data_IF_506915890615
#
_entry.id   IF_506915890615
#
_cell.length_a   1.000
_cell.length_b   1.000
_cell.length_c   1.000
_cell.angle_alpha   90.00
_cell.angle_beta   90.00
_cell.angle_gamma   90.00
#
_symmetry.space_group_name_H-M   'P 1'
#
loop_
_entity.id
_entity.type
_entity.pdbx_description
1 polymer ?
#
# COMPACT_ATOMS: atom_id res chain seq x y z
N UNK A 1 9.71 0.60 -39.78
CA UNK A 1 9.24 0.22 -38.64
C UNK A 1 8.24 1.66 -37.94
N UNK A 2 7.01 1.17 -37.79
CA UNK A 2 6.35 2.42 -36.92
C UNK A 2 5.95 2.07 -35.49
N UNK A 3 6.08 2.73 -34.61
CA UNK A 3 5.59 3.31 -33.34
C UNK A 3 4.61 2.53 -32.79
N UNK A 4 4.41 1.87 -31.89
CA UNK A 4 3.21 0.57 -31.70
C UNK A 4 2.63 1.52 -30.54
N UNK A 5 3.78 1.62 -29.23
CA UNK A 5 3.17 1.98 -28.08
C UNK A 5 4.46 2.55 -27.38
N UNK A 6 3.88 3.54 -26.44
CA UNK A 6 5.14 4.51 -25.64
C UNK A 6 4.15 4.95 -24.45
N UNK A 7 5.42 4.95 -23.51
CA UNK A 7 4.80 4.91 -22.32
C UNK A 7 5.75 6.01 -21.77
N UNK A 8 5.40 7.23 -20.98
CA UNK A 8 6.53 8.29 -20.28
C UNK A 8 5.98 8.37 -18.73
N UNK A 9 6.82 8.33 -17.38
CA UNK A 9 6.55 8.78 -16.59
C UNK A 9 6.90 10.16 -16.55
N UNK A 10 6.66 10.94 -15.79
CA UNK A 10 7.33 11.94 -15.19
C UNK A 10 7.66 12.14 -13.26
N UNK A 11 8.19 12.23 -12.82
CA UNK A 11 8.48 12.49 -11.28
C UNK A 11 9.20 12.75 -10.75
N UNK A 12 9.57 12.90 -9.46
CA UNK A 12 10.79 12.56 -8.57
C UNK A 12 11.96 12.17 -8.85
N UNK A 13 11.77 10.66 -9.41
CA UNK A 13 12.98 10.05 -9.81
C UNK A 13 13.03 9.98 -11.47
N UNK A 14 13.47 11.43 -11.69
CA UNK A 14 13.40 11.62 -13.26
C UNK A 14 11.95 11.26 -14.13
N UNK A 15 12.55 11.77 -15.33
CA UNK A 15 11.30 10.78 -16.76
C UNK A 15 12.04 9.96 -16.97
N UNK A 16 11.24 8.39 -17.18
CA UNK A 16 11.10 7.29 -18.12
C UNK A 16 10.56 7.19 -19.53
N UNK A 17 11.12 7.57 -20.46
CA UNK A 17 10.43 7.01 -22.21
C UNK A 17 10.70 5.51 -22.25
N UNK A 18 9.62 4.91 -22.80
CA UNK A 18 9.80 3.60 -23.73
C UNK A 18 8.79 3.57 -24.73
N UNK A 19 9.51 3.43 -25.92
CA UNK A 19 8.81 2.99 -26.97
C UNK A 19 9.08 1.58 -27.22
N UNK A 20 8.40 1.14 -28.31
CA UNK A 20 7.86 -0.34 -28.56
C UNK A 20 7.75 0.40 -30.28
N UNK A 21 9.03 0.25 -31.43
CA UNK A 21 8.56 0.14 -32.51
C UNK A 21 8.24 -1.53 -33.32
N UNK A 22 7.60 -1.71 -34.32
CA UNK A 22 7.99 -2.51 -34.81
C UNK A 22 6.53 -2.71 -36.29
N UNK A 23 6.30 -4.01 -36.98
CA UNK A 23 5.30 -3.79 -38.04
C UNK A 23 4.40 -4.80 -37.25
N UNK A 24 3.12 -4.73 -37.85
CA UNK A 24 2.54 -5.65 -37.34
C UNK A 24 1.84 -6.33 -38.38
N UNK A 25 1.39 -7.51 -38.56
CA UNK A 25 0.84 -8.54 -39.52
C UNK A 25 -0.75 -7.53 -39.70
N UNK A 26 -1.19 -7.64 -40.58
CA UNK A 26 -2.82 -6.32 -41.12
C UNK A 26 -3.58 -7.00 -40.78
N UNK A 27 -3.98 -7.94 -40.04
CA UNK A 27 -4.90 -9.09 -39.34
C UNK A 27 -5.16 -8.61 -37.76
N UNK A 28 -4.33 -8.25 -37.57
CA UNK A 28 -4.48 -7.73 -35.97
C UNK A 28 -4.64 -6.01 -35.72
N UNK A 29 -5.69 -5.96 -34.87
CA UNK A 29 -5.75 -4.34 -35.15
C UNK A 29 -4.71 -3.76 -33.99
N UNK A 30 -4.67 -2.68 -34.19
CA UNK A 30 -3.75 -1.76 -33.23
C UNK A 30 -4.35 -1.00 -32.14
N UNK A 31 -5.75 -0.95 -32.21
CA UNK A 31 -6.01 -1.26 -30.43
C UNK A 31 -5.80 -1.95 -29.48
N UNK A 32 -6.25 -3.56 -29.80
CA UNK A 32 -5.80 -4.64 -29.16
C UNK A 32 -4.22 -4.87 -29.09
N UNK A 33 -3.32 -4.53 -29.61
CA UNK A 33 -2.05 -4.63 -29.33
C UNK A 33 -1.48 -3.24 -28.66
N UNK A 34 -2.20 -2.22 -28.67
CA UNK A 34 -1.74 -1.22 -28.00
C UNK A 34 -2.11 -1.25 -26.54
N UNK A 35 -2.76 -1.85 -26.16
CA UNK A 35 -3.29 -2.25 -24.73
C UNK A 35 -2.55 -3.55 -24.29
N UNK A 36 -1.78 -4.50 -25.15
CA UNK A 36 -0.48 -5.54 -24.48
C UNK A 36 0.50 -4.93 -24.22
N UNK A 37 0.87 -3.87 -25.25
CA UNK A 37 2.27 -3.63 -25.34
C UNK A 37 2.17 -2.14 -24.15
N UNK A 38 1.14 -1.21 -23.98
CA UNK A 38 1.08 -0.42 -22.82
C UNK A 38 1.00 -1.16 -21.20
N UNK A 39 0.21 -2.40 -21.69
CA UNK A 39 0.31 -3.26 -19.85
C UNK A 39 2.06 -3.92 -19.95
N UNK A 40 2.55 -3.69 -20.78
CA UNK A 40 4.16 -4.30 -21.08
C UNK A 40 5.06 -3.26 -20.68
N UNK A 41 4.92 -2.14 -21.08
CA UNK A 41 5.70 -0.59 -20.79
C UNK A 41 5.56 -0.19 -19.90
N UNK A 42 4.32 -0.37 -18.98
CA UNK A 42 3.97 -0.02 -17.83
C UNK A 42 4.45 -1.03 -16.72
N UNK A 43 4.80 -2.15 -17.09
CA UNK A 43 5.23 -3.38 -16.26
C UNK A 43 6.28 -3.09 -16.26
N UNK A 44 7.56 -2.62 -17.61
CA UNK A 44 8.70 -2.38 -17.06
C UNK A 44 9.12 -1.10 -16.17
N UNK A 45 8.26 0.06 -16.63
CA UNK A 45 8.06 1.21 -15.75
C UNK A 45 8.01 1.31 -14.33
N UNK A 46 7.84 0.23 -13.85
CA UNK A 46 7.13 0.17 -12.02
C UNK A 46 8.41 -0.83 -11.72
N UNK A 47 9.21 -1.77 -12.58
CA UNK A 47 10.40 -1.96 -11.79
C UNK A 47 11.27 -1.07 -12.39
N UNK A 48 11.42 -0.05 -12.79
CA UNK A 48 12.63 1.01 -12.92
C UNK A 48 12.45 1.50 -11.91
N UNK A 49 11.09 1.82 -11.73
CA UNK A 49 10.53 3.32 -10.36
C UNK A 49 11.11 2.12 -9.38
N UNK A 50 10.75 0.83 -9.20
CA UNK A 50 11.14 0.39 -7.78
C UNK A 50 12.19 0.11 -7.84
N UNK A 51 13.06 0.07 -8.44
CA UNK A 51 14.91 0.04 -8.43
C UNK A 51 15.65 1.35 -7.91
N UNK A 52 14.86 2.37 -8.75
CA UNK A 52 15.46 3.55 -8.36
C UNK A 52 14.69 4.64 -7.04
N UNK A 53 13.31 4.06 -6.77
CA UNK A 53 12.96 4.37 -4.91
C UNK A 53 13.86 3.28 -4.17
N UNK A 54 14.28 1.95 -4.03
CA UNK A 54 15.36 1.22 -3.75
C UNK A 54 16.36 2.05 -3.65
N UNK A 55 16.99 2.95 -4.11
CA UNK A 55 18.05 3.30 -3.62
C UNK A 55 18.08 4.82 -3.43
N UNK A 56 17.01 5.11 -2.99
CA UNK A 56 16.55 6.51 -2.53
C UNK A 56 16.62 6.80 -0.87
N UNK A 57 17.99 6.73 -0.03
CA UNK A 57 18.14 6.44 1.46
C UNK A 57 16.92 7.55 1.97
N UNK A 58 17.21 8.59 1.19
CA UNK A 58 15.38 9.57 2.46
C UNK A 58 14.54 9.53 2.15
N UNK A 59 14.35 8.35 1.16
CA UNK A 59 12.85 7.39 1.19
C UNK A 59 12.56 6.31 2.24
N UNK A 60 13.67 5.73 2.20
CA UNK A 60 13.58 4.65 2.80
C UNK A 60 13.80 5.06 4.55
N UNK A 61 14.62 5.70 4.69
CA UNK A 61 14.34 6.29 6.04
C UNK A 61 12.97 6.95 6.36
N UNK A 62 12.56 7.63 5.48
CA UNK A 62 10.69 8.40 5.37
C UNK A 62 9.78 6.88 5.79
N UNK A 63 10.15 6.18 4.96
CA UNK A 63 8.84 4.62 5.13
C UNK A 63 9.97 3.99 6.32
N UNK A 64 10.92 3.85 6.99
CA UNK A 64 11.13 3.27 8.17
C UNK A 64 10.83 4.25 9.17
N UNK A 65 10.81 5.23 9.70
CA UNK A 65 10.04 6.09 10.65
C UNK A 65 8.69 5.98 10.41
N UNK A 66 7.66 6.20 9.53
CA UNK A 66 6.43 5.62 9.56
C UNK A 66 5.87 4.77 10.09
N UNK A 67 6.69 3.08 9.56
CA UNK A 67 6.51 2.12 10.63
C UNK A 67 6.66 1.74 11.76
N UNK A 68 7.72 2.51 12.32
CA UNK A 68 8.21 2.71 13.83
C UNK A 68 7.18 3.85 14.44
N UNK A 69 6.26 4.86 13.56
CA UNK A 69 5.21 5.54 14.18
C UNK A 69 4.24 4.54 14.64
N UNK A 70 3.97 3.72 13.09
CA UNK A 70 2.56 2.85 13.06
C UNK A 70 2.75 2.10 14.36
N UNK A 71 3.97 1.42 14.56
CA UNK A 71 4.15 0.55 15.64
C UNK A 71 4.35 0.67 17.06
N UNK A 72 4.70 2.33 17.08
CA UNK A 72 4.64 2.96 18.72
C UNK A 72 3.08 2.69 19.20
N UNK A 73 1.88 2.83 18.08
CA UNK A 73 0.44 3.40 18.55
C UNK A 73 0.34 2.02 19.67
N UNK A 74 0.41 1.12 19.84
CA UNK A 74 0.55 -0.19 20.04
C UNK A 74 1.44 0.08 21.43
N UNK A 75 2.13 0.57 21.70
CA UNK A 75 2.63 0.75 22.80
C UNK A 75 3.68 -0.42 23.71
N UNK A 76 3.31 -0.56 25.44
CA UNK A 76 3.42 -2.04 25.65
C UNK A 76 2.82 -3.43 25.16
N UNK A 77 1.66 -3.15 24.48
CA UNK A 77 0.73 -4.30 24.29
C UNK A 77 1.61 -5.11 23.15
N UNK A 78 2.78 -4.88 22.55
CA UNK A 78 3.02 -5.41 21.58
C UNK A 78 3.76 -6.52 22.24
N UNK A 79 3.50 -8.11 21.45
CA UNK A 79 4.19 -8.81 21.89
C UNK A 79 5.67 -9.69 20.79
N UNK A 80 4.90 -8.87 19.67
CA UNK A 80 5.77 -9.68 18.26
C UNK A 80 5.40 -8.88 17.08
N UNK A 81 5.90 -8.16 16.11
CA UNK A 81 5.68 -7.36 15.04
C UNK A 81 6.34 -8.23 13.58
N UNK A 82 5.49 -8.30 12.78
CA UNK A 82 5.77 -8.82 11.38
C UNK A 82 5.48 -7.71 10.39
N UNK A 83 6.62 -7.19 9.38
CA UNK A 83 6.96 -6.93 8.22
C UNK A 83 6.26 -7.32 6.95
N UNK A 84 4.77 -7.05 6.98
CA UNK A 84 4.20 -7.52 5.56
C UNK A 84 3.98 -6.48 4.59
N UNK A 85 3.83 -7.17 3.16
CA UNK A 85 3.35 -6.46 1.98
C UNK A 85 2.08 -5.38 2.82
N UNK A 86 2.53 -4.60 1.61
CA UNK A 86 1.31 -3.76 1.35
C UNK A 86 -0.10 -3.99 0.96
N UNK A 87 -1.24 -4.07 1.74
CA UNK A 87 -2.46 -5.16 1.45
C UNK A 87 -3.10 -4.09 0.71
N UNK A 88 -3.33 -2.72 0.85
CA UNK A 88 -3.53 -2.12 -0.41
C UNK A 88 -3.17 -2.57 -1.89
N UNK A 89 -2.17 -2.09 -2.32
CA UNK A 89 -1.21 -2.69 -3.57
C UNK A 89 0.57 -2.48 -3.32
N UNK A 90 0.77 -3.93 -4.17
CA UNK A 90 2.25 -4.49 -4.06
C UNK A 90 3.28 -4.35 -5.35
N UNK A 91 3.26 -3.05 -5.94
CA UNK A 91 3.87 -2.26 -7.02
C UNK A 91 4.79 -0.83 -6.39
N UNK A 92 5.83 -0.65 -7.02
CA UNK A 92 6.38 0.85 -7.02
C UNK A 92 6.18 1.25 -5.72
N UNK A 93 5.92 2.26 -5.40
CA UNK A 93 6.02 2.87 -3.77
C UNK A 93 5.62 2.13 -2.67
N UNK A 94 4.35 1.61 -3.02
CA UNK A 94 3.38 0.79 -2.26
C UNK A 94 4.41 -0.65 -1.59
N UNK A 95 4.78 -1.04 -2.60
CA UNK A 95 5.81 -2.12 -2.49
C UNK A 95 6.94 -2.13 -1.37
N UNK A 96 7.42 -0.83 -1.29
CA UNK A 96 8.29 -0.42 -0.72
C UNK A 96 8.15 0.03 1.07
N UNK A 97 6.85 0.54 1.44
CA UNK A 97 5.76 0.89 2.35
C UNK A 97 4.99 -0.39 2.71
N UNK A 98 6.05 -1.23 3.75
CA UNK A 98 4.86 -2.15 4.05
C UNK A 98 4.31 -1.86 5.04
N UNK A 99 3.39 -2.80 5.68
CA UNK A 99 1.99 -2.73 6.74
C UNK A 99 2.63 -3.76 7.82
N UNK A 100 2.09 -3.56 8.96
CA UNK A 100 2.70 -4.40 10.20
C UNK A 100 1.32 -5.45 10.30
N UNK A 101 2.12 -6.35 10.50
CA UNK A 101 1.24 -7.73 11.45
C UNK A 101 1.68 -7.47 12.94
N UNK A 102 0.74 -6.73 13.65
CA UNK A 102 1.39 -6.40 15.45
C UNK A 102 0.70 -7.92 15.94
N UNK A 103 1.41 -8.38 16.81
CA UNK A 103 0.81 -9.55 17.63
C UNK A 103 0.39 -8.72 18.74
N UNK A 104 -0.83 -8.66 19.34
CA UNK A 104 -0.99 -8.23 21.17
C UNK A 104 -1.74 -9.62 21.75
N UNK A 105 -2.09 -9.44 23.27
CA UNK A 105 -2.95 -10.31 23.99
C UNK A 105 -3.93 -10.75 23.55
N UNK A 106 -4.50 -9.64 22.70
CA UNK A 106 -6.23 -10.25 21.95
C UNK A 106 -5.87 -10.80 20.71
N UNK A 107 -4.70 -11.02 20.20
CA UNK A 107 -4.27 -11.32 18.87
C UNK A 107 -3.99 -10.45 17.94
N UNK A 108 -4.20 -10.78 16.88
CA UNK A 108 -3.36 -10.16 15.42
C UNK A 108 -4.01 -9.16 15.22
N UNK A 109 -3.24 -7.97 15.16
CA UNK A 109 -3.99 -6.56 14.40
C UNK A 109 -2.84 -5.91 13.18
N UNK A 110 -3.69 -6.03 12.21
CA UNK A 110 -2.72 -5.51 10.77
C UNK A 110 -2.77 -3.70 10.64
N UNK A 111 -1.57 -3.19 10.91
CA UNK A 111 -1.84 -1.82 10.80
C UNK A 111 -1.35 -1.24 9.18
N UNK A 112 -1.14 -0.52 8.70
CA UNK A 112 -0.42 0.21 7.84
C UNK A 112 -1.17 1.34 6.97
N UNK A 113 -0.22 1.91 5.82
CA UNK A 113 -1.13 3.23 5.70
C UNK A 113 -1.77 2.54 3.95
N UNK A 114 -2.94 2.96 3.53
CA UNK A 114 -3.88 2.80 2.71
C UNK A 114 -3.43 4.40 1.90
N UNK A 115 -2.37 4.05 1.18
CA UNK A 115 -2.41 5.64 -0.03
C UNK A 115 -2.34 6.90 1.18
N UNK A 116 -3.30 7.27 1.65
CA UNK A 116 -3.02 8.53 2.58
C UNK A 116 -3.98 8.27 4.12
N UNK A 117 -4.50 7.31 4.22
CA UNK A 117 -5.35 7.00 5.30
C UNK A 117 -4.59 5.55 5.85
N UNK A 118 -4.87 5.22 7.49
CA UNK A 118 -3.77 4.31 8.10
C UNK A 118 -5.60 3.41 7.77
N UNK A 119 -5.01 2.11 7.41
CA UNK A 119 -5.94 1.08 8.10
C UNK A 119 -5.53 0.04 8.63
N UNK A 120 -6.62 -0.27 9.89
CA UNK A 120 -6.45 -0.82 10.87
C UNK A 120 -7.85 -1.97 11.49
N UNK A 121 -7.18 -3.26 10.64
CA UNK A 121 -7.45 -5.03 10.64
C UNK A 121 -7.43 -5.61 11.51
N UNK A 122 -8.33 -6.05 12.51
CA UNK A 122 -8.68 -7.04 13.75
C UNK A 122 -9.13 -8.10 12.85
N UNK A 123 -9.46 -8.49 12.10
CA UNK A 123 -10.00 -9.66 11.35
C UNK A 123 -9.17 -10.71 11.97
N UNK A 124 -7.99 -10.77 12.56
CA UNK A 124 -7.43 -12.05 12.56
C UNK A 124 -7.08 -12.07 13.76
N UNK A 125 -7.72 -10.70 14.92
CA UNK A 125 -7.91 -10.89 16.55
C UNK A 125 -8.55 -11.78 17.11
N UNK A 126 -8.93 -11.72 18.48
CA UNK A 126 -9.69 -12.66 19.21
C UNK A 126 -11.27 -11.48 19.54
N UNK A 127 -10.85 -10.33 19.03
CA UNK A 127 -11.76 -9.22 19.49
C UNK A 127 -13.09 -9.74 18.42
N UNK A 128 -14.09 -9.72 18.93
CA UNK A 128 -15.57 -10.23 18.75
C UNK A 128 -16.72 -8.78 17.65
N UNK A 129 -16.43 -8.27 18.44
CA UNK A 129 -17.36 -6.74 18.31
C UNK A 129 -16.79 -6.05 16.65
N UNK A 130 -17.65 -5.97 16.28
CA UNK A 130 -17.36 -5.47 14.28
C UNK A 130 -17.35 -3.93 14.67
N UNK A 131 -16.79 -3.50 13.67
CA UNK A 131 -16.63 -1.55 13.18
C UNK A 131 -17.85 -0.95 13.47
N UNK A 132 -19.09 -1.33 13.19
CA UNK A 132 -19.95 -0.78 12.93
C UNK A 132 -20.24 -0.72 14.83
N UNK A 133 -20.24 -1.73 15.35
CA UNK A 133 -20.27 -1.47 17.04
C UNK A 133 -19.50 -0.76 17.48
N UNK A 134 -18.11 -0.49 17.41
CA UNK A 134 -17.26 -0.37 18.58
C UNK A 134 -17.19 1.31 17.71
N UNK A 135 -17.18 1.68 16.56
CA UNK A 135 -16.96 3.03 16.13
C UNK A 135 -18.56 3.63 15.11
N UNK A 136 -19.34 3.29 15.46
CA UNK A 136 -20.89 3.78 15.20
C UNK A 136 -21.10 5.26 14.66
N UNK A 137 -20.18 6.20 15.49
CA UNK A 137 -20.00 7.45 15.34
C UNK A 137 -19.06 8.00 14.50
N UNK A 138 -18.27 7.57 14.15
CA UNK A 138 -16.59 7.75 12.97
C UNK A 138 -17.65 7.76 12.01
N UNK A 139 -17.24 8.90 11.35
CA UNK A 139 -17.69 9.09 9.74
C UNK A 139 -16.42 8.78 9.06
N UNK A 140 -16.15 7.69 8.81
CA UNK A 140 -14.96 7.26 7.92
C UNK A 140 -15.34 5.73 7.59
N UNK A 141 -14.74 5.57 6.42
CA UNK A 141 -14.59 3.74 5.98
C UNK A 141 -14.32 2.97 6.72
N UNK A 142 -15.41 1.93 6.90
CA UNK A 142 -15.22 0.99 7.87
C UNK A 142 -15.68 -0.59 6.95
N UNK A 143 -15.30 -1.72 7.38
CA UNK A 143 -16.00 -2.96 7.37
C UNK A 143 -16.24 -3.72 8.41
N UNK A 144 -16.73 -5.34 8.57
CA UNK A 144 -16.69 -5.60 9.74
C UNK A 144 -15.94 -5.92 10.98
N UNK A 145 -14.43 -5.84 10.04
CA UNK A 145 -13.26 -5.78 11.11
C UNK A 145 -12.19 -4.94 10.97
N UNK A 146 -12.26 -3.90 9.96
CA UNK A 146 -11.57 -3.12 9.61
C UNK A 146 -11.87 -0.99 9.78
N UNK A 147 -11.40 -0.22 9.85
CA UNK A 147 -11.21 0.75 9.90
C UNK A 147 -10.38 1.47 9.40
N UNK A 148 -10.77 3.23 8.85
CA UNK A 148 -9.88 3.85 8.05
C UNK A 148 -9.68 4.93 9.23
N UNK A 149 -8.15 5.31 9.17
CA UNK A 149 -8.34 6.40 10.12
C UNK A 149 -7.20 7.39 9.81
N UNK A 150 -7.61 8.74 9.57
CA UNK A 150 -6.87 10.26 9.18
C UNK A 150 -5.87 10.73 9.65
N UNK A 151 -4.80 9.52 9.94
CA UNK A 151 -3.28 9.98 10.62
C UNK A 151 -3.27 9.22 11.87
N UNK A 152 -2.21 9.75 12.70
CA UNK A 152 -1.53 8.52 13.55
C UNK A 152 -2.45 8.66 14.74
N UNK A 153 -2.92 10.29 15.08
CA UNK A 153 -3.51 10.77 16.53
C UNK A 153 -4.70 9.80 16.33
N UNK A 154 -5.69 9.10 15.49
CA UNK A 154 -7.36 8.69 15.27
C UNK A 154 -6.61 7.22 14.88
N UNK A 155 -5.61 6.81 14.89
CA UNK A 155 -4.94 5.30 14.34
C UNK A 155 -4.97 5.01 15.86
N UNK A 156 -4.81 6.46 17.05
CA UNK A 156 -3.98 5.68 18.37
C UNK A 156 -5.55 5.83 19.18
N UNK A 157 -6.49 6.53 19.20
CA UNK A 157 -7.58 6.31 19.64
C UNK A 157 -8.58 4.81 19.33
N UNK A 158 -8.51 4.21 18.03
CA UNK A 158 -8.69 3.26 17.56
C UNK A 158 -8.24 2.04 18.06
N UNK A 159 -7.00 1.76 17.80
CA UNK A 159 -6.21 1.18 18.63
C UNK A 159 -6.79 1.05 19.85
N UNK A 160 -6.22 1.74 20.99
CA UNK A 160 -6.71 1.93 22.52
C UNK A 160 -8.19 1.22 22.70
N UNK A 161 -9.25 1.41 21.25
CA UNK A 161 -10.65 1.13 21.69
C UNK A 161 -10.40 -0.03 21.65
N UNK A 162 -9.54 -0.73 21.20
CA UNK A 162 -9.29 -2.35 20.36
C UNK A 162 -8.73 -3.17 21.23
N UNK A 163 -7.98 -2.44 22.24
CA UNK A 163 -7.19 -3.03 23.15
C UNK A 163 -7.78 -3.50 24.55
N UNK A 164 -9.19 -2.54 24.90
CA UNK A 164 -9.57 -2.44 25.58
C UNK A 164 -10.98 -3.53 25.84
N UNK A 165 -10.88 -4.38 24.67
CA UNK A 165 -11.54 -4.89 24.44
C UNK A 165 -11.97 -6.74 25.27
#
# INVERSE_FOLDING_TARGET
MKELSFFQTCGKYGTVKLAINGELPESLSDEFISDILYGVLSSINDKIQEKMMSNDQALLDQLKRESEELKSLFGSEIIYVRYIENQYLNYGYFKLRKWLEVTTRLGVIIVGWRKRVIEIDWSKSDIKEKAETLFHNEDVTYGDYYIHAWGLDKAKEYIDILLKQ
#
